data_IF_741290521333
#
_entry.id   IF_741290521333
#
_cell.length_a   1.000
_cell.length_b   1.000
_cell.length_c   1.000
_cell.angle_alpha   90.00
_cell.angle_beta   90.00
_cell.angle_gamma   90.00
#
_symmetry.space_group_name_H-M   'P 1'
#
loop_
_entity.id
_entity.type
_entity.pdbx_description
1 polymer ?
#
# COMPACT_ATOMS: atom_id res chain seq x y z
N UNK A 1 8.99 -13.07 9.34
CA UNK A 1 8.78 -12.62 8.36
C UNK A 1 9.28 -14.11 7.46
N UNK A 2 8.93 -14.92 6.95
CA UNK A 2 9.75 -16.30 6.31
C UNK A 2 9.37 -16.56 5.14
N UNK A 3 10.21 -16.42 4.38
CA UNK A 3 10.29 -17.00 2.58
C UNK A 3 10.48 -18.19 2.44
N UNK A 4 9.93 -19.71 2.13
CA UNK A 4 10.84 -20.60 1.85
C UNK A 4 11.11 -20.74 0.94
N UNK A 5 12.24 -21.76 0.02
CA UNK A 5 12.69 -21.37 -0.98
C UNK A 5 11.79 -23.08 -1.63
N UNK A 6 11.39 -22.77 -2.53
CA UNK A 6 10.85 -24.07 -3.21
C UNK A 6 12.08 -24.45 -4.65
N UNK A 7 11.90 -25.89 -4.76
CA UNK A 7 13.18 -26.36 -5.74
C UNK A 7 14.33 -25.68 -6.45
N UNK A 8 14.89 -25.16 -5.07
CA UNK A 8 16.05 -24.58 -5.52
C UNK A 8 15.90 -23.06 -5.83
N UNK A 9 14.75 -22.61 -5.96
CA UNK A 9 14.64 -21.25 -7.39
C UNK A 9 14.92 -20.33 -5.98
N UNK A 10 15.77 -19.69 -5.96
CA UNK A 10 16.49 -18.75 -4.91
C UNK A 10 15.89 -17.29 -5.12
N UNK A 11 15.78 -17.07 -6.65
CA UNK A 11 15.27 -15.60 -7.51
C UNK A 11 13.83 -15.25 -6.99
N UNK A 12 13.10 -15.98 -7.31
CA UNK A 12 11.89 -16.12 -7.09
C UNK A 12 11.45 -16.13 -6.09
N UNK A 13 11.96 -16.84 -4.37
CA UNK A 13 12.04 -16.49 -3.46
C UNK A 13 12.52 -15.39 -3.12
N UNK A 14 13.12 -14.48 -3.55
CA UNK A 14 13.87 -13.07 -3.62
C UNK A 14 12.67 -11.91 -4.07
N UNK A 15 11.55 -12.41 -4.73
CA UNK A 15 10.78 -11.89 -5.64
C UNK A 15 9.60 -11.32 -4.51
N UNK A 16 9.48 -12.62 -4.28
CA UNK A 16 8.14 -13.10 -3.09
C UNK A 16 8.51 -12.44 -1.98
N UNK A 17 10.13 -12.05 -1.44
CA UNK A 17 9.61 -11.74 -0.39
C UNK A 17 10.09 -10.58 -0.43
N UNK A 18 10.25 -9.61 -1.48
CA UNK A 18 10.69 -7.94 -2.22
C UNK A 18 8.95 -8.03 -2.13
N UNK A 19 8.11 -8.73 -2.28
CA UNK A 19 6.51 -8.31 -2.85
C UNK A 19 5.74 -8.33 -1.57
N UNK A 20 6.64 -9.10 -0.31
CA UNK A 20 5.37 -9.50 0.46
C UNK A 20 6.13 -8.35 1.77
N UNK A 21 7.28 -7.85 1.57
CA UNK A 21 7.77 -6.60 1.93
C UNK A 21 7.30 -5.21 2.12
N UNK A 22 6.93 -4.79 0.52
CA UNK A 22 6.01 -3.94 0.05
C UNK A 22 4.70 -4.06 0.58
N UNK A 23 4.03 -5.40 0.59
CA UNK A 23 2.57 -5.72 1.31
C UNK A 23 2.76 -5.18 2.38
N UNK A 24 3.97 -5.87 3.48
CA UNK A 24 3.21 -5.51 4.73
C UNK A 24 3.75 -3.98 4.98
N UNK A 25 3.62 -2.87 4.05
CA UNK A 25 3.80 -1.43 4.77
C UNK A 25 5.07 -1.03 5.78
N UNK A 26 5.73 -2.07 5.90
CA UNK A 26 6.76 -1.81 7.40
C UNK A 26 7.12 -0.92 6.72
N UNK A 27 8.25 -0.54 5.82
CA UNK A 27 9.07 -0.16 5.31
C UNK A 27 8.28 1.52 5.23
N UNK A 28 7.23 2.38 5.38
CA UNK A 28 6.93 3.10 5.28
C UNK A 28 6.48 3.27 6.38
N UNK A 29 6.26 2.60 7.44
CA UNK A 29 5.80 2.76 8.95
C UNK A 29 6.94 3.25 9.71
N UNK A 30 8.21 3.01 9.19
CA UNK A 30 9.30 2.95 9.99
C UNK A 30 9.68 4.67 9.38
N UNK A 31 9.47 4.45 8.04
CA UNK A 31 10.12 6.22 7.68
C UNK A 31 9.04 6.86 8.03
N UNK A 32 8.11 6.75 8.16
CA UNK A 32 6.88 7.75 8.69
C UNK A 32 7.39 8.29 10.44
N UNK A 33 7.39 7.25 11.12
CA UNK A 33 7.97 7.38 12.89
C UNK A 33 9.68 7.81 12.38
N UNK A 34 10.77 8.27 11.42
CA UNK A 34 11.88 9.00 11.82
C UNK A 34 11.80 10.19 12.34
N UNK A 35 10.71 10.82 11.95
CA UNK A 35 10.00 12.26 12.74
C UNK A 35 8.99 12.38 13.53
N UNK A 36 9.08 13.40 14.64
CA UNK A 36 7.82 13.45 15.38
C UNK A 36 6.94 14.11 14.59
N UNK A 37 5.70 14.08 13.97
CA UNK A 37 5.00 14.52 12.99
C UNK A 37 3.48 14.81 14.44
N UNK A 38 2.96 15.99 14.45
CA UNK A 38 2.27 16.72 15.28
C UNK A 38 0.98 15.77 15.05
N UNK A 39 0.01 14.73 16.39
CA UNK A 39 -1.14 14.22 15.66
C UNK A 39 -2.44 14.96 14.88
N UNK A 40 -2.54 16.33 15.16
CA UNK A 40 -3.42 16.72 14.00
C UNK A 40 -3.09 16.90 12.78
N UNK A 41 -1.90 16.96 11.92
CA UNK A 41 -1.20 16.77 10.74
C UNK A 41 -1.29 15.43 10.35
N UNK A 42 -0.96 14.34 11.12
CA UNK A 42 -1.12 13.17 10.93
C UNK A 42 -2.77 12.99 10.31
N UNK A 43 -3.38 12.81 11.32
CA UNK A 43 -4.71 12.62 11.23
C UNK A 43 -5.68 13.85 9.66
N UNK A 44 -4.94 14.65 9.51
CA UNK A 44 -5.45 16.06 8.14
C UNK A 44 -5.03 14.89 7.26
N UNK A 45 -3.73 14.44 6.74
CA UNK A 45 -3.22 13.70 6.03
C UNK A 45 -3.56 12.53 5.33
N UNK A 46 -4.40 12.06 6.68
CA UNK A 46 -5.28 10.39 6.73
C UNK A 46 -6.44 10.93 6.19
N UNK A 47 -7.15 12.10 6.39
CA UNK A 47 -7.93 12.15 5.97
C UNK A 47 -8.18 12.90 4.40
N UNK A 48 -7.46 13.96 3.92
CA UNK A 48 -7.06 13.85 2.64
C UNK A 48 -6.83 13.10 1.77
N UNK A 49 -5.76 11.81 2.31
CA UNK A 49 -5.66 10.68 1.77
C UNK A 49 -7.13 9.63 1.08
N UNK A 50 -8.01 9.98 2.12
CA UNK A 50 -9.02 8.98 2.11
C UNK A 50 -9.90 10.23 0.94
N UNK A 51 -10.56 11.15 1.52
CA UNK A 51 -10.80 11.85 0.21
C UNK A 51 -10.55 11.46 -1.23
N UNK A 52 -9.09 11.81 -1.28
CA UNK A 52 -8.59 11.83 -2.76
C UNK A 52 -8.92 9.95 -3.55
N UNK A 53 -8.90 9.30 -2.51
CA UNK A 53 -9.59 7.90 -3.05
C UNK A 53 -10.57 7.69 -2.81
N UNK A 54 -11.74 8.04 -2.31
CA UNK A 54 -13.06 8.40 -2.71
C UNK A 54 -13.50 9.08 -4.39
N UNK A 55 -12.69 10.31 -4.26
CA UNK A 55 -12.87 11.03 -5.71
C UNK A 55 -12.21 9.95 -6.69
N UNK A 56 -11.33 9.50 -6.74
CA UNK A 56 -10.72 8.59 -8.08
C UNK A 56 -11.70 7.67 -7.98
N UNK A 57 -12.47 7.04 -7.07
CA UNK A 57 -13.66 5.57 -6.98
C UNK A 57 -14.63 6.55 -7.67
N UNK A 58 -15.00 7.68 -7.35
CA UNK A 58 -16.39 7.98 -8.04
C UNK A 58 -15.92 8.54 -9.55
N UNK A 59 -14.95 8.96 -10.05
CA UNK A 59 -14.18 8.86 -10.87
C UNK A 59 -14.48 7.90 -11.91
N UNK A 60 -13.54 6.80 -12.05
CA UNK A 60 -13.71 5.57 -12.10
C UNK A 60 -15.46 5.05 -12.78
N UNK A 61 -15.71 4.90 -11.19
CA UNK A 61 -17.77 4.55 -11.78
C UNK A 61 -18.44 5.77 -12.41
N UNK A 62 -17.77 6.98 -12.61
CA UNK A 62 -18.78 7.72 -13.52
C UNK A 62 -18.09 7.80 -15.29
N UNK A 63 -16.75 7.84 -14.91
CA UNK A 63 -16.29 6.61 -16.63
C UNK A 63 -16.91 5.07 -16.96
N UNK A 64 -16.92 4.34 -16.23
CA UNK A 64 -17.08 2.75 -16.63
C UNK A 64 -18.62 2.84 -16.06
N UNK A 65 -19.49 3.31 -16.40
CA UNK A 65 -21.31 3.06 -15.36
C UNK A 65 -21.72 1.78 -15.68
N UNK A 66 -21.15 0.93 -16.25
CA UNK A 66 -21.94 -0.78 -16.30
C UNK A 66 -20.44 -1.20 -16.34
N UNK A 67 -20.24 -1.99 -15.28
CA UNK A 67 -19.07 -3.15 -15.29
C UNK A 67 -19.40 -4.31 -15.92
N UNK A 68 -19.01 -4.21 -17.01
CA UNK A 68 -18.78 -5.82 -18.09
C UNK A 68 -18.66 -6.66 -16.97
N UNK A 69 -19.30 -7.33 -16.76
CA UNK A 69 -19.27 -8.81 -15.91
C UNK A 69 -17.92 -9.18 -16.71
#
# INVERSE_FOLDING_TARGET
MNVKVRNGNVEQALRIFKRKITDSNKLFDYREKEYHEKRTTKRQKKKAAAVNRERKRQQKLAEKPFPLK
#
